data_IF_195850354495
#
_entry.id   IF_195850354495
#
_cell.length_a   1.000
_cell.length_b   1.000
_cell.length_c   1.000
_cell.angle_alpha   90.00
_cell.angle_beta   90.00
_cell.angle_gamma   90.00
#
_symmetry.space_group_name_H-M   'P 1'
#
loop_
_entity.id
_entity.type
_entity.pdbx_description
1 polymer ?
#
# COMPACT_ATOMS: atom_id res chain seq x y z
N UNK A 1 7.45 -22.88 -17.99
CA UNK A 1 7.88 -21.41 -17.88
C UNK A 1 6.84 -20.38 -17.45
N UNK A 2 7.48 -19.94 -16.50
CA UNK A 2 6.62 -18.96 -15.63
C UNK A 2 6.80 -17.18 -16.27
N UNK A 3 5.70 -16.44 -15.98
CA UNK A 3 5.70 -14.91 -16.38
C UNK A 3 6.70 -14.26 -16.92
N UNK A 4 7.65 -14.36 -15.42
CA UNK A 4 9.31 -14.04 -15.52
C UNK A 4 10.10 -14.08 -15.72
N UNK A 5 10.52 -15.61 -16.26
CA UNK A 5 11.29 -16.16 -16.86
C UNK A 5 11.17 -16.51 -18.38
N UNK A 6 10.09 -16.17 -19.05
CA UNK A 6 9.61 -15.75 -20.49
C UNK A 6 10.49 -14.01 -20.36
N UNK A 7 10.00 -13.15 -19.67
CA UNK A 7 10.31 -11.83 -20.15
C UNK A 7 11.41 -11.37 -19.71
N UNK A 8 12.05 -12.11 -18.29
CA UNK A 8 13.18 -11.46 -17.69
C UNK A 8 14.31 -12.65 -17.93
N UNK A 9 14.16 -13.38 -18.28
CA UNK A 9 14.98 -14.42 -18.84
C UNK A 9 15.24 -15.50 -17.29
N UNK A 10 16.03 -16.37 -16.77
CA UNK A 10 16.81 -17.04 -16.47
C UNK A 10 17.99 -17.83 -16.94
N UNK A 11 18.73 -17.54 -15.54
CA UNK A 11 18.90 -17.40 -14.16
C UNK A 11 19.10 -16.02 -14.04
N UNK A 12 18.32 -15.56 -12.86
CA UNK A 12 17.84 -14.25 -12.21
C UNK A 12 19.24 -13.01 -12.50
N UNK A 13 18.50 -12.07 -13.25
CA UNK A 13 19.98 -11.11 -13.32
C UNK A 13 20.02 -9.73 -13.08
N UNK A 14 20.52 -9.01 -12.79
CA UNK A 14 20.36 -7.69 -12.26
C UNK A 14 19.15 -6.90 -12.56
N UNK A 15 18.84 -7.10 -13.52
CA UNK A 15 17.37 -6.35 -14.47
C UNK A 15 16.02 -6.48 -13.22
N UNK A 16 16.09 -7.76 -12.18
CA UNK A 16 14.92 -8.12 -11.45
C UNK A 16 15.15 -7.14 -10.20
N UNK A 17 16.57 -6.77 -9.78
CA UNK A 17 16.57 -5.87 -8.65
C UNK A 17 16.06 -4.29 -9.29
N UNK A 18 16.71 -3.91 -10.24
CA UNK A 18 16.49 -3.00 -11.19
C UNK A 18 15.16 -2.50 -11.57
N UNK A 19 14.29 -3.26 -11.69
CA UNK A 19 12.57 -3.36 -11.78
C UNK A 19 11.98 -3.64 -11.07
N UNK A 20 12.80 -3.88 -9.78
CA UNK A 20 11.80 -4.49 -8.45
C UNK A 20 11.36 -2.73 -7.82
N UNK A 21 10.29 -2.52 -7.34
CA UNK A 21 9.91 -1.78 -6.79
C UNK A 21 9.96 -1.51 -5.02
N UNK A 22 9.94 -2.68 -4.17
CA UNK A 22 10.38 -2.95 -3.29
C UNK A 22 11.96 -3.02 -2.86
N UNK A 23 12.84 -3.40 -4.19
CA UNK A 23 14.38 -2.66 -3.82
C UNK A 23 14.62 -1.00 -4.32
N UNK A 24 13.83 -0.64 -4.72
CA UNK A 24 13.67 0.69 -5.31
C UNK A 24 12.86 2.03 -4.20
N UNK A 25 11.99 1.14 -3.59
CA UNK A 25 11.13 1.73 -2.21
C UNK A 25 11.46 3.28 -1.92
N UNK A 26 13.12 2.96 -2.18
CA UNK A 26 13.75 4.74 -1.21
C UNK A 26 13.73 5.60 -2.22
N UNK A 27 13.33 5.60 -3.72
CA UNK A 27 13.51 5.98 -4.29
C UNK A 27 12.05 7.01 -5.13
N UNK A 28 11.19 6.26 -4.34
CA UNK A 28 10.02 6.59 -4.52
C UNK A 28 9.19 7.94 -3.97
N UNK A 29 9.16 9.16 -5.05
CA UNK A 29 8.89 10.71 -4.40
C UNK A 29 6.80 10.84 -5.04
N UNK A 30 6.16 11.99 -4.02
CA UNK A 30 5.32 12.39 -4.26
C UNK A 30 4.17 11.51 -3.80
N UNK A 31 2.67 11.87 -3.69
CA UNK A 31 1.54 11.00 -3.18
C UNK A 31 1.60 9.21 -3.96
N UNK A 32 1.55 8.75 -2.89
CA UNK A 32 1.89 7.44 -2.96
C UNK A 32 -0.13 6.94 -2.25
N UNK A 33 -0.14 6.02 -3.09
CA UNK A 33 -1.78 5.41 -2.55
C UNK A 33 -1.35 3.62 -3.07
N UNK A 34 -1.41 2.61 -2.11
CA UNK A 34 -1.46 1.38 -2.25
C UNK A 34 -2.83 0.80 -2.20
N UNK A 35 -2.74 -0.32 -3.49
CA UNK A 35 -4.16 -0.88 -2.79
C UNK A 35 -4.25 -2.15 -3.24
N UNK A 36 -4.56 -3.43 -2.12
CA UNK A 36 -4.17 -4.85 -1.85
C UNK A 36 -6.17 -5.47 -2.28
N UNK A 37 -5.61 -6.59 -2.53
CA UNK A 37 -7.12 -7.30 -2.27
C UNK A 37 -6.20 -8.68 -1.68
N UNK A 38 -7.30 -8.75 -0.55
CA UNK A 38 -6.94 -10.12 0.05
C UNK A 38 -6.34 -11.38 -0.30
N UNK A 39 -7.44 -11.94 -1.34
CA UNK A 39 -7.94 -12.94 -2.37
C UNK A 39 -6.96 -13.16 -3.84
N UNK A 40 -6.07 -12.12 -3.22
CA UNK A 40 -5.41 -11.73 -4.87
C UNK A 40 -4.94 -13.60 -4.92
N UNK A 41 -4.91 -14.49 -5.88
CA UNK A 41 -4.16 -15.64 -6.34
C UNK A 41 -3.06 -15.70 -7.57
N UNK A 42 -3.31 -14.36 -8.27
CA UNK A 42 -2.45 -14.50 -9.47
C UNK A 42 -1.48 -13.19 -8.75
N UNK A 43 -1.12 -12.68 -7.98
CA UNK A 43 0.29 -11.60 -7.08
C UNK A 43 -0.15 -11.82 -5.70
N UNK A 44 0.49 -12.18 -5.18
CA UNK A 44 0.48 -12.56 -3.31
C UNK A 44 0.53 -11.32 -2.92
N UNK A 45 -0.39 -11.33 -2.12
CA UNK A 45 -0.70 -9.80 -1.30
C UNK A 45 0.74 -9.29 -0.61
N UNK A 46 1.26 -10.39 -0.19
CA UNK A 46 2.70 -9.63 0.63
C UNK A 46 3.55 -9.01 -0.10
N UNK A 47 3.33 -9.04 -1.39
CA UNK A 47 4.05 -8.21 -2.37
C UNK A 47 4.18 -6.79 -2.04
N UNK A 48 2.49 -6.12 -1.98
CA UNK A 48 2.25 -4.74 -1.51
C UNK A 48 2.86 -4.18 0.13
N UNK A 49 2.90 -5.67 1.31
CA UNK A 49 3.22 -5.52 2.65
C UNK A 49 5.05 -5.67 2.59
N UNK A 50 5.72 -6.23 1.87
CA UNK A 50 6.70 -5.97 1.31
C UNK A 50 7.35 -4.48 1.18
N UNK A 51 6.87 -4.14 0.02
CA UNK A 51 6.38 -2.64 -0.25
C UNK A 51 6.56 -1.60 0.27
N UNK A 52 5.39 -2.07 1.79
CA UNK A 52 4.98 -0.86 2.62
C UNK A 52 6.29 -0.56 3.17
N UNK A 53 6.58 -2.20 4.10
CA UNK A 53 7.66 -2.23 5.19
C UNK A 53 9.07 -1.64 4.63
N UNK A 54 9.36 -1.79 3.21
CA UNK A 54 10.46 -0.57 2.84
C UNK A 54 10.13 0.15 3.13
N UNK A 55 9.10 0.97 2.18
CA UNK A 55 8.81 2.60 2.48
C UNK A 55 8.65 3.21 4.00
N UNK A 56 8.37 2.38 4.80
CA UNK A 56 8.39 2.61 6.35
C UNK A 56 9.82 2.77 6.66
N UNK A 57 10.84 2.16 6.23
CA UNK A 57 12.39 1.49 6.62
C UNK A 57 12.86 3.10 5.85
N UNK A 58 12.47 3.09 4.80
CA UNK A 58 12.87 4.77 3.88
C UNK A 58 12.15 6.00 4.87
N UNK A 59 11.14 6.01 5.65
CA UNK A 59 10.91 7.24 6.60
C UNK A 59 9.91 7.66 5.38
N UNK A 60 8.96 7.15 4.31
CA UNK A 60 8.62 7.84 3.35
C UNK A 60 6.89 7.51 4.17
N UNK A 61 5.76 8.19 3.70
CA UNK A 61 4.58 8.55 4.00
C UNK A 61 3.67 7.79 2.81
N UNK A 62 2.89 6.75 3.23
CA UNK A 62 2.01 6.43 2.18
C UNK A 62 0.75 6.18 2.37
N UNK A 63 -0.32 6.18 1.71
CA UNK A 63 -1.62 5.60 1.77
C UNK A 63 -1.98 4.61 1.84
N UNK A 64 -3.07 3.61 2.44
CA UNK A 64 -2.67 1.97 2.05
C UNK A 64 -4.33 2.05 2.26
N UNK A 65 -5.06 0.92 1.02
CA UNK A 65 -6.20 0.58 1.35
C UNK A 65 -5.81 -0.96 0.75
N UNK A 66 -6.49 -1.35 2.29
CA UNK A 66 -6.75 -3.19 2.06
C UNK A 66 -8.33 -3.26 1.63
N UNK A 67 -8.60 -4.09 0.70
CA UNK A 67 -9.64 -4.39 0.34
C UNK A 67 -10.07 -6.13 0.60
N UNK A 68 -10.66 -6.34 1.95
CA UNK A 68 -11.38 -7.82 2.26
C UNK A 68 -11.69 -9.00 1.09
N UNK A 69 -11.82 -9.98 1.38
CA UNK A 69 -12.25 -10.68 -0.20
C UNK A 69 -12.29 -10.21 -1.38
N UNK A 70 -11.30 -9.09 -1.72
CA UNK A 70 -11.06 -8.84 -3.18
C UNK A 70 -10.22 -9.72 -4.02
N UNK A 71 -10.74 -10.15 -4.96
CA UNK A 71 -9.22 -10.56 -5.74
C UNK A 71 -8.62 -10.17 -6.98
N UNK A 72 -7.80 -10.88 -7.87
CA UNK A 72 -7.64 -9.93 -8.95
C UNK A 72 -8.84 -9.79 -9.65
N UNK A 73 -9.89 -10.41 -10.04
CA UNK A 73 -11.37 -9.86 -10.59
C UNK A 73 -11.92 -8.81 -10.17
N UNK A 74 -11.79 -8.75 -8.89
CA UNK A 74 -12.44 -7.43 -8.20
C UNK A 74 -12.30 -6.10 -8.37
N UNK A 75 -11.62 -5.91 -9.71
CA UNK A 75 -11.11 -4.79 -10.11
C UNK A 75 -12.34 -3.54 -9.87
N UNK A 76 -13.24 -3.65 -10.50
CA UNK A 76 -14.20 -2.51 -10.09
C UNK A 76 -14.74 -2.62 -8.43
N UNK A 77 -14.30 -3.08 -8.01
CA UNK A 77 -14.30 -2.84 -6.32
C UNK A 77 -13.10 -1.67 -5.47
N UNK A 78 -12.54 -2.93 -6.10
CA UNK A 78 -10.40 -1.71 -5.78
C UNK A 78 -11.34 -0.35 -6.21
N UNK A 79 -11.33 0.15 -7.75
CA UNK A 79 -11.70 0.66 -8.26
C UNK A 79 -12.56 2.06 -7.79
N UNK A 80 -13.59 1.71 -7.34
CA UNK A 80 -14.76 2.44 -6.56
C UNK A 80 -14.41 3.09 -5.38
N UNK A 81 -13.49 1.81 -4.32
CA UNK A 81 -12.84 2.51 -3.38
C UNK A 81 -11.74 3.42 -3.23
N UNK A 82 -10.81 3.47 -4.33
CA UNK A 82 -9.82 4.00 -4.58
C UNK A 82 -10.51 5.52 -5.08
N UNK A 83 -11.28 5.55 -5.68
CA UNK A 83 -12.00 6.64 -5.58
C UNK A 83 -12.55 7.49 -5.03
N UNK A 84 -13.12 6.65 -4.02
CA UNK A 84 -13.77 7.19 -3.04
C UNK A 84 -12.38 7.92 -1.99
N UNK A 85 -11.27 7.14 -1.73
CA UNK A 85 -10.29 7.52 -1.27
C UNK A 85 -9.38 8.75 -2.18
N UNK A 86 -9.45 8.79 -3.25
CA UNK A 86 -9.03 9.97 -4.34
C UNK A 86 -10.20 11.13 -4.16
N UNK A 87 -11.17 11.28 -3.41
CA UNK A 87 -12.03 12.50 -3.39
C UNK A 87 -11.83 13.52 -2.76
N UNK A 88 -11.71 14.82 -2.34
CA UNK A 88 -11.50 15.27 -1.14
C UNK A 88 -11.87 15.36 -0.18
N UNK A 89 -11.63 14.87 0.69
CA UNK A 89 -12.28 14.40 2.30
C UNK A 89 -12.63 15.46 2.99
N UNK A 90 -13.51 16.48 3.18
CA UNK A 90 -13.84 17.86 3.85
C UNK A 90 -12.28 18.61 4.02
N UNK A 91 -11.92 19.56 3.70
CA UNK A 91 -11.14 20.48 4.08
C UNK A 91 -10.76 20.30 5.49
N UNK A 92 -8.90 21.15 5.77
CA UNK A 92 -8.06 21.16 6.84
C UNK A 92 -8.80 21.28 8.21
N UNK A 93 -9.71 21.47 8.17
CA UNK A 93 -10.33 21.51 10.11
C UNK A 93 -10.40 19.93 10.61
N UNK A 94 -10.77 18.70 10.31
CA UNK A 94 -10.78 17.61 10.67
C UNK A 94 -9.56 17.25 10.96
N UNK A 95 -8.27 17.25 10.84
CA UNK A 95 -6.91 16.79 11.25
C UNK A 95 -6.79 16.80 12.79
N UNK A 96 -6.70 18.24 13.08
CA UNK A 96 -6.62 18.57 14.81
C UNK A 96 -7.75 18.19 15.25
N UNK A 97 -8.99 17.33 14.57
CA UNK A 97 -9.94 16.82 15.66
C UNK A 97 -9.92 15.48 15.93
N UNK A 98 -9.51 14.88 14.95
CA UNK A 98 -8.94 13.41 14.93
C UNK A 98 -7.79 13.52 15.64
N UNK A 99 -6.45 14.25 15.25
CA UNK A 99 -5.20 14.25 16.61
C UNK A 99 -6.20 14.16 17.66
N UNK A 100 -6.51 15.17 18.12
CA UNK A 100 -7.46 15.44 19.56
C UNK A 100 -7.94 13.96 19.97
N UNK A 101 -8.74 13.38 18.86
CA UNK A 101 -9.66 12.01 19.40
C UNK A 101 -8.91 11.22 19.43
N UNK A 102 -7.54 10.69 18.65
CA UNK A 102 -6.66 9.95 18.84
C UNK A 102 -5.64 10.25 19.95
N UNK A 103 -5.45 11.23 20.69
CA UNK A 103 -4.71 11.23 21.95
C UNK A 103 -5.57 11.33 22.76
N UNK A 104 -7.07 11.55 22.89
CA UNK A 104 -8.10 11.15 24.26
C UNK A 104 -8.08 9.65 24.43
N UNK A 105 -8.08 9.13 22.92
CA UNK A 105 -8.21 7.69 23.34
C UNK A 105 -6.87 6.71 23.72
N UNK A 106 -5.92 7.24 23.41
CA UNK A 106 -4.66 6.87 23.51
C UNK A 106 -4.69 6.85 25.55
N UNK A 107 -5.10 8.24 25.73
CA UNK A 107 -5.26 8.53 27.48
C UNK A 107 -6.12 7.48 28.35
N UNK A 108 -7.07 7.55 27.35
CA UNK A 108 -8.19 6.43 28.04
C UNK A 108 -7.34 4.52 28.62
N UNK A 109 -7.06 4.33 27.61
CA UNK A 109 -6.19 2.82 27.37
C UNK A 109 -4.95 2.60 28.40
N UNK A 110 -4.34 4.23 29.23
CA UNK A 110 -3.31 4.47 30.03
C UNK A 110 -3.74 4.37 31.37
N UNK A 111 -5.41 4.68 31.68
CA UNK A 111 -5.66 4.81 33.15
C UNK A 111 -5.78 3.25 33.45
N UNK A 112 -5.28 2.95 34.51
CA UNK A 112 -5.06 1.80 35.47
C UNK A 112 -6.74 0.83 35.88
#
# INVERSE_FOLDING_TARGET
MWWNEQWMGWPVGIEYSQSSAIDNAHRLEGKLLLIVGEMDRNVDPSATFQLADRLIKAGKYFDMLYVPGASWSSRPLCAAQALAFLRPQHSRASTAELERQLNRAAEEQVRP
#
